data_IF_608579767962
#
_entry.id   IF_608579767962
#
_cell.length_a   1.000
_cell.length_b   1.000
_cell.length_c   1.000
_cell.angle_alpha   90.00
_cell.angle_beta   90.00
_cell.angle_gamma   90.00
#
_symmetry.space_group_name_H-M   'P 1'
#
loop_
_entity.id
_entity.type
_entity.pdbx_description
1 polymer ?
#
# COMPACT_ATOMS: atom_id res chain seq x y z
N UNK A 1 -24.36 1.22 -4.18
CA UNK A 1 -23.03 -0.28 -4.17
C UNK A 1 -21.73 0.58 -4.61
N UNK A 2 -20.55 1.33 -4.64
CA UNK A 2 -19.45 1.51 -5.10
C UNK A 2 -18.70 0.49 -5.48
N UNK A 3 -18.73 0.16 -6.34
CA UNK A 3 -17.78 -0.84 -6.89
C UNK A 3 -16.29 -0.51 -6.49
N UNK A 4 -15.39 -1.14 -5.44
CA UNK A 4 -14.41 -1.02 -5.29
C UNK A 4 -13.02 -1.50 -6.30
N UNK A 5 -12.12 -0.57 -6.78
CA UNK A 5 -11.44 -0.55 -8.27
C UNK A 5 -11.15 -2.09 -7.75
N UNK A 6 -11.40 -2.82 -8.56
CA UNK A 6 -10.76 -4.36 -8.88
C UNK A 6 -9.77 -4.76 -9.73
N UNK A 7 -9.82 -3.34 -10.24
CA UNK A 7 -8.16 -2.98 -11.18
C UNK A 7 -7.17 -3.02 -10.20
N UNK A 8 -7.05 -2.89 -9.35
CA UNK A 8 -5.88 -2.62 -8.88
C UNK A 8 -5.08 -4.05 -8.12
N UNK A 9 -5.95 -5.23 -7.59
CA UNK A 9 -6.01 -6.41 -6.70
C UNK A 9 -5.17 -7.46 -7.82
N UNK A 10 -3.91 -7.73 -7.97
CA UNK A 10 -3.58 -9.14 -7.79
C UNK A 10 -2.29 -8.40 -8.80
N UNK A 11 -2.10 -6.93 -8.94
CA UNK A 11 -1.42 -5.72 -9.15
C UNK A 11 0.13 -5.65 -8.60
N UNK A 12 1.32 -5.66 -9.21
CA UNK A 12 1.97 -5.53 -8.81
C UNK A 12 3.09 -3.89 -9.00
N UNK A 13 3.88 -3.33 -7.89
CA UNK A 13 3.80 -1.91 -7.87
C UNK A 13 5.02 -1.86 -7.44
N UNK A 14 5.87 -0.58 -7.96
CA UNK A 14 6.74 -0.30 -6.98
C UNK A 14 6.66 1.31 -6.54
N UNK A 15 6.70 1.35 -5.19
CA UNK A 15 6.24 2.63 -4.47
C UNK A 15 7.55 3.24 -3.78
N UNK A 16 7.11 4.39 -3.68
CA UNK A 16 8.68 4.81 -2.66
C UNK A 16 7.47 5.73 -1.82
N UNK A 17 8.00 4.58 0.22
CA UNK A 17 6.77 4.82 0.52
C UNK A 17 7.21 5.55 2.18
N UNK A 18 6.85 6.13 2.93
CA UNK A 18 7.42 7.27 3.95
C UNK A 18 7.20 6.16 5.05
N UNK A 19 7.36 5.31 6.24
CA UNK A 19 7.22 4.31 7.39
C UNK A 19 7.04 5.75 8.33
N UNK A 20 6.16 4.88 9.72
CA UNK A 20 5.46 5.70 10.62
C UNK A 20 7.02 6.26 11.35
N UNK A 21 7.73 5.75 11.47
CA UNK A 21 9.11 5.85 11.59
C UNK A 21 9.80 7.52 11.37
N UNK A 22 9.53 7.59 9.94
CA UNK A 22 9.68 8.69 9.06
C UNK A 22 10.65 8.04 7.58
N UNK A 23 11.15 6.81 7.93
CA UNK A 23 12.46 6.13 6.99
C UNK A 23 11.00 6.02 5.51
N UNK A 24 12.29 6.60 4.48
CA UNK A 24 11.47 6.48 3.09
C UNK A 24 12.29 5.43 2.94
N UNK A 25 11.37 4.22 1.69
CA UNK A 25 12.27 3.04 1.28
C UNK A 25 11.55 2.83 -0.05
N UNK A 26 11.93 2.39 -0.98
CA UNK A 26 11.31 1.81 -1.90
C UNK A 26 10.85 0.19 -1.60
N UNK A 27 9.46 -0.28 -2.10
CA UNK A 27 9.10 -1.46 -1.50
C UNK A 27 8.46 -1.97 -3.23
N UNK A 28 8.67 -2.94 -3.57
CA UNK A 28 7.50 -3.71 -4.48
C UNK A 28 6.61 -4.59 -3.92
N UNK A 29 5.43 -3.96 -4.31
CA UNK A 29 3.98 -4.53 -3.54
C UNK A 29 3.31 -5.10 -4.43
N UNK A 30 2.44 -6.51 -4.26
CA UNK A 30 1.41 -7.28 -4.75
C UNK A 30 -0.13 -6.46 -4.16
N UNK A 31 -1.10 -5.80 -4.61
CA UNK A 31 -1.76 -6.04 -3.81
C UNK A 31 -2.92 -6.51 -3.68
N UNK A 32 -3.28 -7.00 -2.36
CA UNK A 32 -3.99 -7.91 -1.74
C UNK A 32 -6.59 -7.32 -1.76
N UNK A 33 -5.82 -6.03 -1.04
CA UNK A 33 -7.31 -5.38 -1.24
C UNK A 33 -6.93 -3.77 -0.71
N UNK A 34 -7.95 -3.30 -0.57
CA UNK A 34 -7.91 -1.92 -0.01
C UNK A 34 -9.03 -1.57 0.63
N UNK A 35 -8.52 -0.61 1.68
CA UNK A 35 -9.75 -0.24 2.85
C UNK A 35 -9.50 1.10 2.96
N UNK A 36 -10.63 1.60 3.87
CA UNK A 36 -10.58 2.81 4.40
C UNK A 36 -10.96 2.02 5.98
N UNK A 37 -9.96 3.17 6.99
CA UNK A 37 -10.44 3.08 8.35
C UNK A 37 -8.75 3.89 9.03
N UNK A 38 -8.38 3.41 9.85
CA UNK A 38 -7.37 3.72 11.12
C UNK A 38 -6.97 2.31 11.37
N UNK A 39 -5.34 2.50 12.06
CA UNK A 39 -4.42 1.12 12.25
C UNK A 39 -3.75 2.02 13.63
N UNK A 40 -3.26 1.01 14.28
CA UNK A 40 -2.70 1.13 15.30
C UNK A 40 -1.18 2.35 15.09
N UNK A 41 -1.08 2.39 13.75
CA UNK A 41 0.47 2.89 13.44
C UNK A 41 -0.29 4.17 12.44
N UNK A 42 -1.02 4.46 12.60
CA UNK A 42 -2.02 4.94 11.67
C UNK A 42 -2.83 5.85 12.00
N UNK A 43 -3.08 6.81 13.16
CA UNK A 43 -4.07 7.44 13.41
C UNK A 43 -5.12 8.62 12.43
N UNK A 44 -6.12 8.19 12.11
CA UNK A 44 -6.88 9.12 11.31
C UNK A 44 -7.60 8.14 9.97
N UNK A 45 -9.07 8.74 10.14
CA UNK A 45 -9.30 7.78 8.56
C UNK A 45 -8.53 8.22 7.52
N UNK A 46 -8.43 7.47 6.75
CA UNK A 46 -7.61 7.28 5.47
C UNK A 46 -7.72 5.72 4.60
N UNK A 47 -7.18 6.05 3.71
CA UNK A 47 -7.44 4.38 2.67
C UNK A 47 -5.79 3.95 2.81
N UNK A 48 -6.10 2.66 3.07
CA UNK A 48 -4.91 1.86 3.07
C UNK A 48 -4.99 0.79 2.24
N UNK A 49 -3.57 0.46 1.82
CA UNK A 49 -3.53 -0.62 0.48
C UNK A 49 -2.92 -1.69 1.45
N UNK A 50 -4.09 -2.73 1.56
CA UNK A 50 -3.33 -3.89 2.15
C UNK A 50 -2.36 -4.88 0.53
N UNK A 51 -1.22 -5.20 1.08
CA UNK A 51 -0.92 -5.93 -0.20
C UNK A 51 0.88 -6.79 0.59
N UNK A 52 0.96 -8.00 -0.19
CA UNK A 52 2.26 -8.02 0.13
C UNK A 52 3.45 -7.62 -0.59
N UNK A 53 4.20 -7.19 0.53
CA UNK A 53 5.61 -6.88 0.67
C UNK A 53 6.67 -7.66 0.07
N UNK A 54 7.34 -7.87 -1.02
CA UNK A 54 8.49 -8.32 -1.28
C UNK A 54 9.65 -8.54 -0.82
N UNK A 55 10.01 -7.12 -0.18
CA UNK A 55 11.35 -7.15 0.52
C UNK A 55 11.06 -7.46 1.85
N UNK A 56 10.30 -7.40 2.47
CA UNK A 56 9.71 -7.79 4.02
C UNK A 56 9.29 -9.38 4.21
N UNK A 57 8.58 -10.11 2.66
CA UNK A 57 8.27 -11.26 2.20
C UNK A 57 7.17 -11.65 3.43
N UNK A 58 5.75 -10.50 3.55
CA UNK A 58 4.64 -10.60 4.25
C UNK A 58 3.65 -9.53 3.64
N UNK A 59 2.65 -9.97 4.25
CA UNK A 59 1.31 -8.88 3.97
C UNK A 59 1.32 -7.79 5.42
N UNK A 60 1.60 -6.60 4.22
CA UNK A 60 1.57 -5.26 5.57
C UNK A 60 0.31 -4.80 4.46
N UNK A 61 0.17 -3.18 5.28
CA UNK A 61 -0.96 -2.36 5.40
C UNK A 61 -0.19 -1.33 5.04
N UNK A 62 -0.25 -0.81 4.08
CA UNK A 62 0.44 0.88 3.56
C UNK A 62 -0.85 1.49 3.61
N UNK A 63 -0.62 3.08 4.20
CA UNK A 63 -1.23 4.06 4.41
C UNK A 63 -1.14 4.65 3.41
N UNK A 64 -2.38 5.25 2.09
CA UNK A 64 -2.11 6.13 0.79
C UNK A 64 -1.63 7.40 0.88
N UNK A 65 -1.58 7.84 1.78
CA UNK A 65 -1.02 9.45 2.25
C UNK A 65 0.45 9.24 2.28
N UNK A 66 1.26 7.83 2.85
CA UNK A 66 2.51 7.78 3.01
C UNK A 66 3.21 7.61 1.52
N UNK A 67 2.30 7.34 0.44
CA UNK A 67 3.10 6.57 -0.81
C UNK A 67 3.33 8.02 -1.58
N UNK A 68 4.84 8.21 -1.33
CA UNK A 68 5.20 9.62 -2.17
C UNK A 68 5.38 9.34 -3.26
N UNK A 69 5.67 8.29 -4.48
CA UNK A 69 5.63 7.79 -5.58
C UNK A 69 5.05 6.21 -5.70
N UNK A 70 4.42 6.21 -7.14
CA UNK A 70 3.96 4.98 -6.77
C UNK A 70 3.59 4.26 -8.39
N UNK A 71 4.55 3.38 -9.07
CA UNK A 71 4.85 2.71 -10.68
C UNK A 71 3.95 1.76 -10.75
N UNK A 72 3.62 1.81 -12.05
CA UNK A 72 3.22 -0.26 -12.25
C UNK A 72 4.31 -0.80 -12.45
N UNK A 73 4.57 -1.97 -11.88
CA UNK A 73 5.62 -3.00 -12.58
C UNK A 73 5.28 -3.82 -14.09
N UNK A 74 5.38 -3.58 -15.00
CA UNK A 74 5.49 -4.45 -16.44
C UNK A 74 5.98 -5.19 -16.25
N UNK A 75 4.99 -6.53 -16.29
CA UNK A 75 5.40 -7.63 -16.23
C UNK A 75 5.85 -8.46 -17.83
#
# INVERSE_FOLDING_TARGET
MRKQPTVLIGKTFNILYKNYRGIVEKRKITVVSTFEGETEYHSGHQQFIKAHCHERNGIRDFAANDVIEFSFVEE
#
